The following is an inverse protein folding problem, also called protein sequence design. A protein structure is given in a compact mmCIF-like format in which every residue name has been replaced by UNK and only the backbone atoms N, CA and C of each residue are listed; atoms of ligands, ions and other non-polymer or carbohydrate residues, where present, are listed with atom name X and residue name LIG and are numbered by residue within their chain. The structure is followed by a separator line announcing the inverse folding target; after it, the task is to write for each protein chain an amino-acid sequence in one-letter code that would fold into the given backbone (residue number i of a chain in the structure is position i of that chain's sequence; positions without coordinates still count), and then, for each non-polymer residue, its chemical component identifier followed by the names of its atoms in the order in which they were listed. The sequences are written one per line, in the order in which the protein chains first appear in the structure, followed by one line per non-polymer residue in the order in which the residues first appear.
data_IF_805173852311
#
_entry.id   IF_805173852311
#
_cell.length_a   1.000
_cell.length_b   1.000
_cell.length_c   1.000
_cell.angle_alpha   90.00
_cell.angle_beta   90.00
_cell.angle_gamma   90.00
#
_symmetry.space_group_name_H-M   'P 1'
#
loop_
_entity.id
_entity.type
_entity.pdbx_description
1 polymer ?
#
# COMPACT_ATOMS: atom_id res chain seq x y z
N UNK A 1 20.51 -6.04 4.39
CA UNK A 1 19.65 -5.11 4.82
C UNK A 1 19.34 -5.62 6.21
N UNK A 2 20.17 -4.98 7.24
CA UNK A 2 20.17 -5.10 9.05
C UNK A 2 20.47 -4.50 9.40
N UNK A 3 19.91 -3.19 10.45
CA UNK A 3 19.96 -2.50 11.36
C UNK A 3 20.56 -3.38 12.72
N UNK A 4 21.74 -2.82 13.04
CA UNK A 4 22.68 -2.78 13.87
C UNK A 4 21.43 -3.15 15.53
N UNK A 5 20.39 -2.07 15.29
CA UNK A 5 19.08 -2.16 16.08
C UNK A 5 18.15 -3.30 15.65
N UNK A 6 17.86 -4.71 16.15
CA UNK A 6 16.71 -5.47 15.76
C UNK A 6 15.73 -4.75 16.16
N UNK A 7 14.99 -5.48 15.13
CA UNK A 7 13.37 -5.60 15.82
C UNK A 7 12.29 -4.49 15.48
N UNK A 8 11.50 -3.35 16.15
CA UNK A 8 10.42 -2.24 15.55
C UNK A 8 11.44 -1.23 15.93
N UNK A 9 12.51 -1.14 17.22
CA UNK A 9 13.35 -0.09 17.69
C UNK A 9 14.07 0.39 16.52
N UNK A 10 14.74 -0.60 15.78
CA UNK A 10 15.90 -0.74 14.56
C UNK A 10 15.21 -0.09 13.21
N UNK A 11 13.41 -0.31 13.08
CA UNK A 11 12.72 0.02 12.20
C UNK A 11 12.42 1.88 12.60
N UNK A 12 12.89 1.91 13.53
CA UNK A 12 12.27 4.18 13.74
C UNK A 12 13.77 4.47 13.66
N UNK A 13 14.92 4.09 14.89
CA UNK A 13 16.24 4.77 14.58
C UNK A 13 17.08 4.71 13.57
N UNK A 14 16.98 3.37 12.85
CA UNK A 14 17.94 3.38 11.77
C UNK A 14 17.99 4.38 10.38
N UNK A 15 16.30 4.91 10.11
CA UNK A 15 16.08 5.63 9.13
C UNK A 15 16.58 6.96 10.09
N UNK A 16 16.63 7.22 10.64
CA UNK A 16 17.05 8.96 11.35
C UNK A 16 18.60 8.77 11.86
N UNK A 17 19.32 7.67 11.64
CA UNK A 17 20.21 7.12 12.42
C UNK A 17 21.47 7.64 10.72
N UNK A 18 20.90 6.69 9.81
CA UNK A 18 21.76 6.35 8.53
C UNK A 18 20.84 6.82 7.16
N UNK A 19 19.58 7.59 7.39
CA UNK A 19 18.47 8.12 6.62
C UNK A 19 17.42 6.91 5.86
N UNK A 20 16.80 7.59 5.08
CA UNK A 20 15.63 6.44 4.04
C UNK A 20 16.35 6.06 2.91
N UNK A 21 17.50 6.67 2.46
CA UNK A 21 18.00 5.83 1.37
C UNK A 21 18.11 4.21 1.51
N UNK A 22 19.10 4.03 2.36
CA UNK A 22 19.78 3.03 2.95
C UNK A 22 18.46 2.20 3.78
N UNK A 23 17.82 2.79 4.26
CA UNK A 23 17.06 1.69 5.49
C UNK A 23 15.54 2.23 4.99
N UNK A 24 14.82 2.60 3.65
CA UNK A 24 13.61 2.70 3.36
C UNK A 24 12.57 1.54 3.59
N UNK A 25 13.46 0.46 3.54
CA UNK A 25 12.84 -1.29 3.72
C UNK A 25 11.97 -1.35 5.02
N UNK A 26 13.02 -0.78 6.20
CA UNK A 26 12.86 -1.22 7.54
C UNK A 26 11.27 -0.86 8.47
N UNK A 27 10.94 0.71 8.06
CA UNK A 27 9.75 1.16 8.11
C UNK A 27 8.15 0.04 7.76
N UNK A 28 8.58 -0.29 6.24
CA UNK A 28 7.82 -1.78 5.34
C UNK A 28 7.84 -2.90 6.00
N UNK A 29 9.11 -3.45 6.38
CA UNK A 29 8.74 -4.73 6.94
C UNK A 29 7.56 -4.55 7.81
N UNK A 30 7.09 -3.79 8.56
CA UNK A 30 6.33 -3.87 10.04
C UNK A 30 4.92 -4.41 9.54
N UNK A 31 4.27 -5.25 10.02
CA UNK A 31 2.61 -5.62 9.64
C UNK A 31 1.75 -3.96 9.99
N UNK A 32 2.15 -2.75 11.51
CA UNK A 32 1.03 -2.54 12.10
C UNK A 32 0.33 -3.20 13.30
N UNK A 33 0.89 -3.62 13.58
CA UNK A 33 -0.39 -4.71 14.36
C UNK A 33 -0.31 -4.29 16.24
N UNK A 34 0.21 -3.35 16.03
CA UNK A 34 0.07 -2.45 17.08
C UNK A 34 0.75 -3.11 18.79
N UNK A 35 0.71 -4.23 18.86
CA UNK A 35 1.37 -5.14 19.69
C UNK A 35 2.32 -4.95 20.58
N UNK A 36 3.72 -4.06 19.55
CA UNK A 36 5.11 -3.35 20.14
C UNK A 36 4.08 -2.53 21.54
N UNK A 37 3.47 -1.88 20.66
CA UNK A 37 2.90 -0.69 22.03
C UNK A 37 2.02 -1.03 22.77
N UNK A 38 1.35 -2.10 23.07
CA UNK A 38 0.71 -2.44 24.29
C UNK A 38 1.87 -3.14 25.18
N UNK A 39 2.57 -3.85 24.90
CA UNK A 39 3.30 -4.42 25.49
C UNK A 39 4.56 -3.98 26.25
N UNK A 40 4.86 -2.48 25.81
CA UNK A 40 5.82 -1.95 26.16
C UNK A 40 5.53 -1.35 27.36
N UNK A 41 6.57 -1.54 28.55
CA UNK A 41 6.55 -1.18 30.01
C UNK A 41 6.64 0.45 30.07
N UNK A 42 7.19 1.33 29.24
CA UNK A 42 7.31 2.58 29.48
C UNK A 42 6.34 3.42 28.21
N UNK A 43 5.35 2.73 27.59
CA UNK A 43 4.37 3.17 26.79
C UNK A 43 4.92 3.78 25.70
N UNK A 44 5.92 3.80 24.71
CA UNK A 44 6.50 4.14 23.68
C UNK A 44 5.38 3.70 22.26
N UNK A 45 5.33 4.46 21.87
CA UNK A 45 4.13 4.38 20.55
C UNK A 45 4.55 4.04 19.15
N UNK A 46 5.35 3.06 19.16
CA UNK A 46 6.60 2.14 18.72
C UNK A 46 5.79 2.42 16.77
N UNK A 47 4.48 1.81 16.43
CA UNK A 47 3.82 1.76 15.64
C UNK A 47 3.72 2.87 14.61
N UNK A 48 2.93 4.05 15.50
CA UNK A 48 2.96 5.16 14.82
C UNK A 48 4.33 6.17 14.82
N UNK A 49 5.05 5.77 15.29
CA UNK A 49 6.65 6.08 14.79
C UNK A 49 6.89 5.46 13.35
N UNK A 50 6.42 4.63 13.53
CA UNK A 50 6.94 3.75 12.03
C UNK A 50 6.09 4.08 11.20
N UNK A 51 4.44 4.39 11.17
CA UNK A 51 3.76 4.92 10.54
C UNK A 51 4.01 6.56 9.74
N UNK A 52 4.79 6.96 10.42
CA UNK A 52 5.22 8.69 10.76
C UNK A 52 6.41 8.26 9.38
N UNK A 53 7.32 7.32 9.39
CA UNK A 53 7.90 7.43 9.32
C UNK A 53 7.76 6.76 7.15
N UNK A 54 6.53 5.73 7.25
CA UNK A 54 5.94 5.42 6.07
C UNK A 54 5.41 7.13 5.56
N UNK A 55 4.51 7.56 6.16
CA UNK A 55 4.01 9.14 5.92
C UNK A 55 5.21 10.14 4.87
N UNK A 56 6.18 10.19 5.79
CA UNK A 56 7.40 10.69 5.58
C UNK A 56 8.02 11.13 4.27
N UNK A 57 8.16 9.34 4.08
CA UNK A 57 8.57 8.36 2.77
C UNK A 57 7.90 8.90 1.46
N UNK A 58 6.38 8.58 1.98
CA UNK A 58 5.68 8.78 0.40
C UNK A 58 5.41 10.67 0.12
N UNK A 59 5.81 11.32 1.38
CA UNK A 59 5.73 13.08 0.82
C UNK A 59 7.12 13.28 0.23
N UNK A 60 8.23 12.55 0.76
CA UNK A 60 9.51 12.64 0.03
C UNK A 60 9.29 12.45 -1.22
N UNK A 61 8.80 11.25 -1.46
CA UNK A 61 8.95 10.73 -2.98
C UNK A 61 9.76 9.49 -2.94
N UNK A 62 9.97 8.84 -1.89
CA UNK A 62 11.30 7.83 -1.75
C UNK A 62 10.38 6.33 -2.36
N UNK A 63 9.35 5.92 -2.58
CA UNK A 63 8.08 5.01 -2.80
C UNK A 63 8.40 4.47 -4.24
N UNK A 64 8.31 4.10 -5.10
CA UNK A 64 8.46 3.45 -6.36
C UNK A 64 7.52 4.46 -7.52
N UNK A 65 7.99 5.15 -8.03
CA UNK A 65 7.59 6.38 -8.99
C UNK A 65 6.58 5.41 -9.79
N UNK A 66 6.13 4.39 -10.69
CA UNK A 66 5.20 3.85 -10.87
C UNK A 66 4.23 3.66 -9.86
N UNK A 67 4.25 3.27 -8.66
CA UNK A 67 3.52 2.98 -7.65
C UNK A 67 2.28 4.03 -7.66
N UNK A 68 3.48 5.15 -7.21
CA UNK A 68 3.55 6.44 -6.73
C UNK A 68 2.03 7.30 -7.91
N UNK A 69 2.19 7.34 -9.10
CA UNK A 69 1.25 7.59 -10.00
C UNK A 69 0.50 6.79 -10.66
N UNK A 70 0.28 5.31 -10.08
CA UNK A 70 -0.47 4.76 -10.25
C UNK A 70 -1.96 4.33 -8.86
N UNK A 71 -1.36 4.94 -7.58
CA UNK A 71 -2.26 5.01 -6.30
C UNK A 71 -3.08 6.88 -6.63
N UNK A 72 -1.93 7.70 -7.49
CA UNK A 72 -2.72 9.21 -8.01
C UNK A 72 -3.60 9.04 -8.91
N UNK A 73 -3.54 8.35 -10.19
CA UNK A 73 -4.54 8.24 -11.12
C UNK A 73 -5.35 7.73 -10.50
N UNK A 74 -5.26 6.07 -9.45
CA UNK A 74 -6.57 6.16 -9.11
C UNK A 74 -7.26 6.59 -8.01
N UNK A 75 -6.87 7.84 -7.19
CA UNK A 75 -7.13 8.45 -6.58
C UNK A 75 -7.96 9.32 -7.17
N UNK A 76 -7.78 9.91 -8.15
CA UNK A 76 -8.22 10.80 -9.16
C UNK A 76 -9.76 10.32 -9.98
N UNK A 77 -9.05 9.17 -10.67
CA UNK A 77 -10.52 7.93 -10.81
C UNK A 77 -11.47 8.28 -10.06
N UNK A 78 -11.61 7.79 -8.21
CA UNK A 78 -12.25 7.48 -7.70
C UNK A 78 -12.80 9.04 -6.83
N UNK A 79 -11.59 9.82 -6.68
CA UNK A 79 -12.59 10.91 -6.53
C UNK A 79 -13.34 11.78 -7.72
N UNK A 80 -13.64 11.33 -8.91
CA UNK A 80 -14.46 11.78 -9.73
C UNK A 80 -16.07 10.89 -10.08
N UNK A 81 -17.40 11.15 -9.66
CA UNK A 81 -17.72 10.63 -9.46
C UNK A 81 -18.39 10.13 -10.90
N UNK A 82 -18.58 11.12 -11.50
CA UNK A 82 -18.73 10.95 -12.64
C UNK A 82 -18.40 10.50 -13.82
N UNK A 83 -16.85 10.50 -13.68
CA UNK A 83 -15.84 9.19 -14.27
C UNK A 83 -15.86 8.25 -14.03
N UNK A 84 -15.90 7.87 -12.46
CA UNK A 84 -15.74 6.77 -12.37
C UNK A 84 -17.18 5.89 -12.35
N UNK A 85 -18.19 6.28 -12.59
CA UNK A 85 -19.90 5.68 -13.02
C UNK A 85 -19.74 5.34 -14.37
N UNK A 86 -18.99 6.47 -15.07
CA UNK A 86 -18.49 6.21 -16.85
C UNK A 86 -18.27 5.15 -17.39
N UNK A 87 -16.63 4.66 -16.41
CA UNK A 87 -15.61 3.83 -16.08
C UNK A 87 -16.54 2.63 -15.96
N UNK A 88 -17.13 2.52 -15.10
CA UNK A 88 -17.92 1.47 -14.39
C UNK A 88 -18.92 0.73 -15.62
N UNK A 89 -19.57 1.63 -16.06
CA UNK A 89 -20.76 0.93 -16.64
C UNK A 89 -19.97 0.89 -17.95
N UNK A 90 -19.00 1.57 -18.92
CA UNK A 90 -18.48 0.93 -19.98
C UNK A 90 -17.63 -0.61 -19.54
N UNK A 91 -17.36 -0.53 -18.54
CA UNK A 91 -16.55 -1.88 -18.16
C UNK A 91 -17.69 -2.95 -18.07
N UNK A 92 -18.41 -2.64 -17.41
CA UNK A 92 -20.11 -3.64 -16.81
C UNK A 92 -20.75 -3.75 -18.79
N UNK A 93 -20.25 -3.40 -19.63
CA UNK A 93 -20.70 -3.54 -20.60
C UNK A 93 -19.78 -4.09 -21.61
N UNK A 94 -19.10 -3.94 -21.39
CA UNK A 94 -17.75 -4.88 -21.86
C UNK A 94 -17.71 -6.40 -21.23
N UNK A 95 -17.37 -6.28 -19.93
CA UNK A 95 -17.69 -7.65 -19.67
C UNK A 95 -18.94 -8.15 -20.02
N UNK A 96 -20.47 -7.95 -19.60
CA UNK A 96 -21.30 -8.29 -20.78
C UNK A 96 -21.16 -8.93 -21.87
N UNK A 97 -20.25 -8.67 -22.50
CA UNK A 97 -20.35 -8.77 -23.91
C UNK A 97 -19.49 -10.32 -24.16
N UNK A 98 -18.29 -10.28 -23.18
CA UNK A 98 -16.94 -11.26 -22.93
C UNK A 98 -18.29 -12.48 -22.15
N UNK A 99 -19.03 -12.47 -21.18
CA UNK A 99 -19.27 -13.30 -20.97
C UNK A 99 -20.54 -13.92 -21.52
N UNK A 100 -21.41 -13.18 -21.86
CA UNK A 100 -21.85 -13.95 -23.35
C UNK A 100 -21.77 -14.56 -24.64
N UNK A 101 -20.31 -14.37 -25.15
CA UNK A 101 -19.75 -15.10 -25.47
C UNK A 101 -18.99 -15.95 -25.06
N UNK A 102 -18.49 -16.46 -23.74
CA UNK A 102 -18.06 -17.47 -23.24
C UNK A 102 -19.17 -18.66 -23.01
N UNK A 103 -21.03 -18.04 -22.68
CA UNK A 103 -21.99 -18.79 -22.62
C UNK A 103 -22.41 -19.61 -24.12
N UNK A 104 -21.45 -19.50 -25.03
CA UNK A 104 -21.66 -19.92 -25.61
C UNK A 104 -20.67 -21.42 -26.34
N UNK A 105 -19.61 -21.65 -25.65
CA UNK A 105 -18.90 -22.42 -25.22
C UNK A 105 -19.35 -23.28 -23.98
N UNK A 106 -19.84 -23.37 -22.85
CA UNK A 106 -20.30 -24.34 -22.46
C UNK A 106 -21.16 -25.39 -22.25
N UNK A 107 -22.08 -25.67 -23.41
CA UNK A 107 -22.80 -26.27 -23.75
C UNK A 107 -22.05 -28.10 -23.88
N UNK A 108 -21.27 -28.13 -23.37
CA UNK A 108 -19.70 -29.05 -23.37
C UNK A 108 -20.31 -30.11 -21.97
N UNK A 109 -21.25 -30.05 -21.10
CA UNK A 109 -21.56 -30.34 -19.80
C UNK A 109 -22.72 -30.60 -19.49
N UNK A 110 -23.18 -31.80 -20.16
CA UNK A 110 -24.15 -32.91 -20.11
C UNK A 110 -23.84 -34.05 -20.88
#
# INVERSE_FOLDING_TARGET
MGSIYPGPIGAVISPLLGGYKDFKDLPYACSLCTACDSVCPVRIPLSKLILRHRRVMAEKGITAKAEQRAIKMFAYANSHPGLWKVGMMAGAHAASWFINGAKHHSNWRD
#
